data_IF_670141475973
#
_entry.id   IF_670141475973
#
_cell.length_a   1.000
_cell.length_b   1.000
_cell.length_c   1.000
_cell.angle_alpha   90.00
_cell.angle_beta   90.00
_cell.angle_gamma   90.00
#
_symmetry.space_group_name_H-M   'P 1'
#
loop_
_entity.id
_entity.type
_entity.pdbx_description
1 polymer ?
#
# COMPACT_ATOMS: atom_id res chain seq x y z
N UNK A 1 -10.71 -14.74 2.17
CA UNK A 1 -10.24 -13.29 2.36
C UNK A 1 -9.15 -13.05 3.16
N UNK A 2 -8.50 -12.08 2.86
CA UNK A 2 -7.32 -11.69 4.19
C UNK A 2 -7.87 -10.67 4.71
N UNK A 3 -8.72 -10.66 5.68
CA UNK A 3 -9.09 -10.04 6.76
C UNK A 3 -7.53 -9.33 7.44
N UNK A 4 -7.02 -8.56 6.98
CA UNK A 4 -5.57 -7.87 7.46
C UNK A 4 -6.46 -7.10 8.70
N UNK A 5 -6.28 -7.34 9.90
CA UNK A 5 -6.96 -7.05 11.21
C UNK A 5 -6.27 -5.67 11.85
N UNK A 6 -6.83 -5.00 12.65
CA UNK A 6 -6.23 -4.55 13.38
C UNK A 6 -4.95 -4.15 14.29
N UNK A 7 -4.89 -5.56 15.01
CA UNK A 7 -4.09 -6.48 15.71
C UNK A 7 -3.04 -6.69 15.07
N UNK A 8 -2.62 -7.42 13.95
CA UNK A 8 -1.66 -7.62 12.77
C UNK A 8 -1.20 -6.30 12.75
N UNK A 9 -2.02 -5.38 12.13
CA UNK A 9 -1.07 -3.84 11.89
C UNK A 9 -0.46 -3.58 13.06
N UNK A 10 -1.23 -3.35 13.96
CA UNK A 10 -0.21 -3.11 15.78
C UNK A 10 0.58 -3.52 15.98
N UNK A 11 0.61 -5.20 15.88
CA UNK A 11 1.92 -6.16 16.01
C UNK A 11 3.04 -6.03 15.32
N UNK A 12 2.51 -5.73 13.32
CA UNK A 12 4.02 -5.50 12.69
C UNK A 12 3.80 -3.93 13.17
N UNK A 13 3.60 -2.63 13.12
CA UNK A 13 4.06 -1.24 13.46
C UNK A 13 5.26 -1.59 14.61
N UNK A 14 4.78 -2.75 15.68
CA UNK A 14 6.04 -2.51 17.11
C UNK A 14 7.45 -3.55 16.41
N UNK A 15 6.90 -4.39 15.76
CA UNK A 15 7.97 -4.89 14.72
C UNK A 15 9.02 -4.12 14.12
N UNK A 16 9.01 -2.84 13.85
CA UNK A 16 10.09 -1.76 12.26
C UNK A 16 10.60 -1.13 13.11
N UNK A 17 11.64 -0.59 12.40
CA UNK A 17 12.48 0.03 13.24
C UNK A 17 12.07 1.69 13.72
N UNK A 18 10.84 2.20 13.64
CA UNK A 18 10.22 3.25 14.07
C UNK A 18 9.43 3.18 15.14
N UNK A 19 9.35 1.92 15.61
CA UNK A 19 8.58 2.00 17.02
C UNK A 19 9.67 2.06 18.34
N UNK A 20 10.50 2.71 18.02
CA UNK A 20 11.33 3.22 19.41
C UNK A 20 11.74 4.33 19.54
N UNK A 21 11.17 5.67 18.72
CA UNK A 21 11.77 6.71 18.86
C UNK A 21 10.95 7.92 18.16
N UNK A 22 10.19 8.83 18.91
CA UNK A 22 9.35 10.41 18.45
C UNK A 22 9.00 10.85 17.50
N UNK A 23 8.90 9.47 15.96
CA UNK A 23 8.07 10.01 14.99
C UNK A 23 7.30 9.19 15.02
N UNK A 24 6.22 9.49 14.71
CA UNK A 24 4.62 9.35 14.89
C UNK A 24 4.39 7.38 14.58
N UNK A 25 3.46 6.93 14.99
CA UNK A 25 3.42 5.37 14.82
C UNK A 25 2.31 5.71 14.07
N UNK A 26 1.92 4.81 13.11
CA UNK A 26 0.82 4.64 11.94
C UNK A 26 -0.15 5.62 12.24
N UNK A 27 -0.36 6.39 10.74
CA UNK A 27 -1.80 7.39 10.69
C UNK A 27 -3.01 6.90 11.00
N UNK A 28 -3.01 5.64 11.02
CA UNK A 28 -4.37 4.74 11.04
C UNK A 28 -3.92 3.46 10.45
N UNK A 29 -4.72 2.55 10.93
CA UNK A 29 -4.98 1.26 10.36
C UNK A 29 -5.45 0.90 9.14
N UNK A 30 -5.81 1.87 8.57
CA UNK A 30 -6.85 2.19 7.22
C UNK A 30 -5.24 3.08 5.89
N UNK A 31 -4.68 3.85 6.50
CA UNK A 31 -3.61 4.10 6.13
C UNK A 31 -2.49 2.85 5.42
N UNK A 32 -2.42 1.95 6.44
CA UNK A 32 -1.60 0.95 6.42
C UNK A 32 -2.28 -0.22 5.17
N UNK A 33 -3.61 -0.34 5.53
CA UNK A 33 -4.45 -1.10 4.06
C UNK A 33 -4.10 -0.47 2.94
N UNK A 34 -4.49 1.10 3.01
CA UNK A 34 -4.04 1.27 1.92
C UNK A 34 -2.90 1.07 1.08
N UNK A 35 -1.90 1.29 1.99
CA UNK A 35 -0.40 1.26 1.25
C UNK A 35 -0.23 -0.40 1.10
N UNK A 36 -0.73 -1.22 1.63
CA UNK A 36 -0.68 -2.63 1.45
C UNK A 36 -1.24 -3.35 0.23
N UNK A 37 -2.07 -2.60 -0.36
CA UNK A 37 -3.09 -2.77 -1.35
C UNK A 37 -2.21 -2.28 -2.77
N UNK A 38 -1.53 -0.60 -2.30
CA UNK A 38 -0.89 -0.49 -3.02
C UNK A 38 0.51 -1.15 -3.53
N UNK A 39 1.12 -1.44 -2.33
CA UNK A 39 2.02 -2.39 -2.74
C UNK A 39 2.24 -3.88 -3.43
N UNK A 40 0.32 -4.82 -2.73
CA UNK A 40 0.48 -5.75 -3.41
C UNK A 40 -0.14 -5.73 -4.57
N UNK A 41 -0.42 -4.39 -5.74
CA UNK A 41 -0.76 -4.27 -6.63
C UNK A 41 0.60 -4.68 -7.39
N UNK A 42 1.82 -4.34 -6.96
CA UNK A 42 2.89 -3.96 -7.76
C UNK A 42 3.73 -5.26 -8.14
N UNK A 43 4.51 -5.38 -9.81
CA UNK A 43 4.79 -6.52 -10.16
C UNK A 43 6.02 -6.01 -9.01
N UNK A 44 7.32 -7.79 -8.93
CA UNK A 44 8.24 -7.34 -7.87
C UNK A 44 9.35 -7.90 -8.90
N UNK A 45 10.97 -7.30 -7.98
CA UNK A 45 12.05 -7.02 -9.00
C UNK A 45 13.08 -7.94 -8.05
N UNK A 46 13.74 -8.52 -8.38
CA UNK A 46 15.28 -9.00 -7.73
C UNK A 46 16.15 -8.12 -6.96
N UNK A 47 15.98 -6.94 -7.65
CA UNK A 47 16.71 -6.06 -6.61
C UNK A 47 16.20 -4.73 -5.90
N UNK A 48 16.74 -4.59 -4.90
CA UNK A 48 15.96 -3.43 -4.20
C UNK A 48 16.42 -2.36 -4.90
N UNK A 49 15.14 -1.14 -5.68
CA UNK A 49 15.41 -0.04 -6.10
C UNK A 49 15.06 1.13 -5.50
N UNK A 50 15.32 2.42 -5.66
CA UNK A 50 14.83 3.08 -4.99
C UNK A 50 13.08 3.96 -5.48
N UNK A 51 12.24 3.38 -4.73
CA UNK A 51 10.36 3.48 -4.94
C UNK A 51 10.50 4.81 -5.47
N UNK A 52 8.94 4.90 -6.14
CA UNK A 52 8.72 6.45 -6.82
C UNK A 52 8.18 6.97 -5.87
N UNK A 53 8.75 8.58 -5.82
CA UNK A 53 8.66 8.83 -3.99
C UNK A 53 7.04 8.86 -3.66
N UNK A 54 7.19 8.75 -2.02
CA UNK A 54 6.25 8.98 -0.85
C UNK A 54 5.31 9.77 -1.78
N UNK A 55 5.45 11.00 -2.11
CA UNK A 55 4.27 11.95 -2.42
C UNK A 55 3.50 11.22 -3.76
N UNK A 56 3.90 10.34 -4.58
CA UNK A 56 2.80 9.59 -5.30
C UNK A 56 1.83 8.08 -4.72
N UNK A 57 2.38 7.96 -4.21
CA UNK A 57 1.58 6.99 -2.71
C UNK A 57 0.84 7.58 -2.07
N UNK A 58 1.11 8.86 -1.38
CA UNK A 58 0.14 9.81 -0.98
C UNK A 58 -0.58 10.53 -1.48
N UNK A 59 -0.56 10.79 -2.82
CA UNK A 59 -1.27 11.22 -3.92
C UNK A 59 -2.74 9.83 -4.41
N UNK A 60 -1.57 9.18 -3.79
CA UNK A 60 -2.90 7.89 -4.81
C UNK A 60 -3.90 7.63 -3.46
N UNK A 61 -3.24 7.37 -2.23
CA UNK A 61 -4.18 6.96 -1.04
C UNK A 61 -5.37 8.20 -0.74
N UNK A 62 -4.62 9.29 -0.79
CA UNK A 62 -5.40 10.69 -0.42
C UNK A 62 -6.50 10.80 -1.58
N UNK A 63 -6.11 10.31 -3.10
CA UNK A 63 -7.37 10.10 -3.63
C UNK A 63 -8.22 9.20 -4.04
N UNK A 64 -8.13 8.02 -3.30
CA UNK A 64 -8.83 6.54 -4.10
C UNK A 64 -9.78 6.99 -2.22
N UNK A 65 -8.87 7.11 -0.98
CA UNK A 65 -9.12 6.90 0.16
C UNK A 65 -9.89 8.30 0.95
N UNK A 66 -9.46 9.21 0.75
CA UNK A 66 -9.88 10.48 1.43
C UNK A 66 -8.73 10.58 2.64
N UNK A 67 -7.71 9.18 2.86
CA UNK A 67 -6.83 9.25 4.15
C UNK A 67 -6.10 10.50 3.66
N UNK A 68 -6.02 11.54 4.50
CA UNK A 68 -5.31 12.89 4.60
C UNK A 68 -4.05 12.93 5.23
N UNK A 69 -3.60 11.94 5.75
CA UNK A 69 -2.46 11.32 7.05
C UNK A 69 -1.77 9.90 6.24
N UNK A 70 -0.83 9.79 5.17
CA UNK A 70 0.16 9.03 4.69
C UNK A 70 1.20 9.35 4.99
N UNK A 71 1.75 8.32 6.02
CA UNK A 71 3.34 8.56 6.05
C UNK A 71 4.43 7.12 5.17
N UNK A 72 5.61 7.43 5.49
CA UNK A 72 6.91 6.47 5.19
C UNK A 72 6.56 5.30 6.27
N UNK A 73 6.25 5.70 7.46
CA UNK A 73 5.73 4.73 8.35
C UNK A 73 4.76 3.29 7.98
N UNK A 74 3.52 3.88 7.53
CA UNK A 74 2.31 3.23 7.33
C UNK A 74 3.09 2.55 5.89
N UNK A 75 3.73 2.57 5.08
CA UNK A 75 4.15 1.91 4.29
C UNK A 75 5.31 1.10 4.45
N UNK A 76 6.16 1.35 5.51
CA UNK A 76 6.93 0.03 6.15
C UNK A 76 6.34 -0.74 6.99
N UNK A 77 4.85 -0.60 7.52
CA UNK A 77 4.33 -1.38 8.21
C UNK A 77 3.77 -2.21 7.27
N UNK A 78 2.77 -1.60 6.08
CA UNK A 78 2.37 -2.15 4.73
C UNK A 78 3.52 -3.44 4.61
N UNK A 79 4.43 -3.06 4.24
CA UNK A 79 5.75 -3.94 3.65
C UNK A 79 6.10 -4.60 4.50
N UNK A 80 6.43 -4.60 5.17
CA UNK A 80 6.35 -5.91 6.56
C UNK A 80 5.39 -6.78 6.35
N UNK A 81 4.49 -6.56 6.44
CA UNK A 81 3.13 -7.42 6.47
C UNK A 81 3.06 -8.12 5.06
N UNK A 82 3.63 -7.66 3.73
CA UNK A 82 3.49 -7.80 2.29
C UNK A 82 4.67 -9.58 2.45
N UNK A 83 3.95 -10.71 1.92
CA UNK A 83 4.53 -11.74 1.57
C UNK A 83 5.78 -11.73 0.73
N UNK A 84 5.48 -10.86 -0.58
CA UNK A 84 6.24 -10.36 -1.97
C UNK A 84 7.54 -9.35 -1.90
N UNK A 85 7.14 -8.28 -0.90
CA UNK A 85 7.51 -7.14 -0.90
C UNK A 85 8.83 -7.64 0.27
N UNK A 86 9.70 -6.89 -0.28
CA UNK A 86 11.17 -6.65 0.24
C UNK A 86 11.88 -5.35 0.30
N UNK A 87 12.51 -4.92 1.58
CA UNK A 87 13.40 -3.70 1.45
C UNK A 87 12.61 -3.05 2.72
N UNK A 88 12.86 -1.48 2.70
CA UNK A 88 12.97 -0.92 3.84
C UNK A 88 12.81 0.68 2.56
N UNK A 89 11.35 1.99 3.60
CA UNK A 89 11.43 3.11 2.67
C UNK A 89 13.26 3.83 3.01
N UNK A 90 13.55 4.22 1.34
CA UNK A 90 12.62 4.46 0.57
C UNK A 90 12.98 3.79 -0.81
N UNK A 91 13.57 2.26 -0.10
CA UNK A 91 14.21 1.26 -1.01
C UNK A 91 13.21 -0.04 -1.20
N UNK A 92 12.62 -0.41 -2.15
CA UNK A 92 11.72 -1.60 -1.77
C UNK A 92 11.74 -2.83 -3.37
N UNK A 93 11.30 -3.84 -3.27
CA UNK A 93 11.85 -4.63 -4.71
C UNK A 93 10.57 -4.62 -5.61
N UNK A 94 10.27 -3.38 -6.11
CA UNK A 94 9.17 -2.76 -6.90
C UNK A 94 9.66 -2.68 -8.15
N UNK A 95 9.31 -3.26 -8.98
CA UNK A 95 9.15 -2.39 -10.48
C UNK A 95 9.08 -1.17 -10.91
N UNK A 96 9.80 -0.62 -11.72
CA UNK A 96 9.39 0.62 -12.06
C UNK A 96 8.23 1.05 -13.33
N UNK A 97 7.56 0.18 -13.55
CA UNK A 97 6.15 0.30 -14.09
C UNK A 97 5.23 -0.21 -12.99
N UNK A 98 4.59 0.97 -13.08
CA UNK A 98 3.75 0.95 -11.67
C UNK A 98 2.15 0.57 -12.12
N UNK A 99 1.50 -0.10 -11.02
CA UNK A 99 0.03 -0.53 -11.40
C UNK A 99 -0.72 0.15 -9.98
N UNK A 100 -1.92 0.91 -10.89
CA UNK A 100 -2.61 0.91 -9.86
C UNK A 100 -3.45 -0.01 -9.39
N UNK A 101 -4.15 -0.06 -8.06
CA UNK A 101 -4.14 -0.99 -7.35
C UNK A 101 -6.23 -0.56 -8.26
N UNK A 102 -6.86 -2.29 -8.17
CA UNK A 102 -8.22 -2.67 -8.35
C UNK A 102 -8.76 -1.87 -7.58
N UNK A 103 -10.28 -1.62 -7.55
CA UNK A 103 -11.26 -1.47 -6.76
C UNK A 103 -11.56 -2.68 -6.24
N UNK A 104 -11.56 -3.84 -6.85
CA UNK A 104 -11.96 -5.25 -6.14
C UNK A 104 -10.99 -5.34 -5.22
N UNK A 105 -9.65 -5.38 -5.35
CA UNK A 105 -8.37 -5.39 -4.59
C UNK A 105 -8.96 -4.49 -2.79
N UNK A 106 -9.02 -3.05 -3.27
CA UNK A 106 -9.35 -2.49 -2.13
C UNK A 106 -10.73 -3.17 -1.11
N UNK A 107 -11.65 -3.00 -2.18
CA UNK A 107 -12.89 -3.73 -1.29
C UNK A 107 -12.75 -4.62 -0.59
N UNK A 108 -11.69 -5.82 -0.86
CA UNK A 108 -11.47 -6.99 0.11
C UNK A 108 -10.83 -6.70 1.34
N UNK A 109 -10.03 -5.25 1.30
CA UNK A 109 -9.20 -4.99 2.44
C UNK A 109 -9.87 -3.84 3.22
N UNK A 110 -10.96 -3.32 2.83
CA UNK A 110 -11.82 -2.49 3.57
C UNK A 110 -12.90 -3.02 4.11
N UNK A 111 -13.17 -3.36 5.19
CA UNK A 111 -15.18 -3.52 5.90
C UNK A 111 -16.15 -2.29 5.09
N UNK A 112 -15.26 -1.53 5.40
CA UNK A 112 -16.74 -0.31 5.30
C UNK A 112 -16.43 0.66 3.61
N UNK A 113 -16.28 -0.51 2.31
CA UNK A 113 -16.27 0.07 1.15
C UNK A 113 -17.48 1.00 0.84
N UNK A 114 -17.91 1.51 1.27
CA UNK A 114 -19.60 1.93 1.18
C UNK A 114 -19.60 3.21 -0.13
N UNK A 115 -18.09 3.69 -0.58
CA UNK A 115 -18.62 4.59 -1.61
C UNK A 115 -17.22 5.07 -1.97
N UNK A 116 -16.43 4.17 -3.29
CA UNK A 116 -16.01 4.53 -4.04
C UNK A 116 -16.76 5.27 -5.19
N UNK A 117 -16.54 6.38 -5.34
CA UNK A 117 -17.03 6.94 -6.52
C UNK A 117 -15.85 6.88 -7.05
N UNK A 118 -15.50 6.78 -8.42
CA UNK A 118 -14.73 6.01 -9.83
C UNK A 118 -14.06 7.75 -9.85
N UNK A 119 -12.63 8.04 -9.21
CA UNK A 119 -11.89 9.15 -8.96
C UNK A 119 -11.51 9.47 -10.95
N UNK A 120 -12.67 9.61 -11.56
CA UNK A 120 -12.17 10.16 -12.69
C UNK A 120 -11.09 8.66 -13.61
N UNK A 121 -11.43 8.77 -14.76
CA UNK A 121 -11.00 7.55 -15.99
C UNK A 121 -9.67 7.71 -16.22
N UNK A 122 -8.45 8.07 -15.37
CA UNK A 122 -7.40 8.50 -16.06
C UNK A 122 -6.50 7.45 -15.02
N UNK A 123 -5.28 6.63 -15.04
CA UNK A 123 -4.32 6.40 -14.60
C UNK A 123 -3.29 7.60 -13.60
N UNK A 124 -3.29 7.42 -12.27
CA UNK A 124 -2.81 8.28 -11.35
C UNK A 124 -1.46 9.08 -11.82
N UNK A 125 -0.66 8.91 -12.87
CA UNK A 125 0.41 9.66 -13.13
C UNK A 125 0.50 9.01 -14.75
N UNK A 126 1.15 9.36 -15.29
CA UNK A 126 0.73 8.96 -17.05
C UNK A 126 1.74 7.87 -17.22
N UNK A 127 2.27 7.65 -16.00
CA UNK A 127 3.64 6.35 -15.58
C UNK A 127 3.19 5.18 -15.37
N UNK A 128 1.59 5.35 -14.69
CA UNK A 128 1.09 3.83 -14.18
C UNK A 128 -0.14 3.31 -15.06
N UNK A 129 0.10 2.02 -15.27
CA UNK A 129 -1.28 1.01 -15.78
C UNK A 129 -2.20 1.03 -14.69
N UNK A 130 -3.01 0.50 -15.27
CA UNK A 130 -4.68 0.35 -14.16
C UNK A 130 -4.74 -1.72 -14.23
N UNK A 131 -4.50 -1.96 -12.76
CA UNK A 131 -4.54 -3.59 -12.93
C UNK A 131 -6.24 -4.08 -13.52
N UNK A 132 -5.28 -5.24 -14.20
CA UNK A 132 -6.59 -5.43 -14.95
C UNK A 132 -6.99 -7.53 -14.17
N UNK A 133 -7.72 -7.35 -13.66
CA UNK A 133 -7.86 -8.95 -13.17
C UNK A 133 -7.33 -9.29 -11.65
N UNK A 134 -8.43 -8.62 -10.12
CA UNK A 134 -7.27 -9.13 -9.10
C UNK A 134 -7.95 -10.18 -8.96
N UNK A 135 -6.71 -11.44 -8.37
CA UNK A 135 -7.49 -12.40 -7.32
C UNK A 135 -6.37 -12.20 -6.12
N UNK A 136 -6.92 -13.03 -5.44
CA UNK A 136 -6.26 -12.88 -3.93
C UNK A 136 -5.47 -14.13 -3.26
N UNK A 137 -5.42 -14.83 -4.40
CA UNK A 137 -4.80 -16.74 -4.83
C UNK A 137 -3.90 -16.53 -5.73
N UNK A 138 -3.01 -14.93 -6.39
CA UNK A 138 -1.30 -16.09 -6.81
C UNK A 138 -0.62 -16.02 -5.74
N UNK A 139 -0.80 -17.40 -5.09
CA UNK A 139 0.96 -17.77 -4.75
C UNK A 139 1.00 -18.82 -5.78
N UNK A 140 2.11 -18.17 -6.65
CA UNK A 140 3.04 -19.12 -7.58
C UNK A 140 4.38 -19.28 -6.42
#
# INVERSE_FOLDING_TARGET
MLDMNDDEIKGAARATKYASGDRGGISSPDAVRAAYAWLDAQETVDRLQETIGIDMIERWVWRVRGVGNFSPFDLEVAANLHPRIRGSYPRYNVASDLVDPSIERLASLFKDAKTWEDPDDAPLSGYARRETGWHPNKAT
#
